data_IF_862586320064
#
_entry.id   IF_862586320064
#
_cell.length_a   1.000
_cell.length_b   1.000
_cell.length_c   1.000
_cell.angle_alpha   90.00
_cell.angle_beta   90.00
_cell.angle_gamma   90.00
#
_symmetry.space_group_name_H-M   'P 1'
#
loop_
_entity.id
_entity.type
_entity.pdbx_description
1 polymer ?
#
# COMPACT_ATOMS: atom_id res chain seq x y z
N UNK A 1 33.47 17.39 16.58
CA UNK A 1 32.58 16.84 15.72
C UNK A 1 33.53 15.77 14.86
N UNK A 2 33.45 14.65 15.14
CA UNK A 2 34.36 13.56 14.60
C UNK A 2 33.37 12.87 13.23
N UNK A 3 33.69 12.97 12.37
CA UNK A 3 33.54 12.34 10.73
C UNK A 3 32.94 11.06 11.12
N UNK A 4 31.77 10.35 11.17
CA UNK A 4 31.35 8.87 11.04
C UNK A 4 31.92 8.32 9.91
N UNK A 5 32.35 6.98 10.68
CA UNK A 5 33.47 6.25 10.01
C UNK A 5 32.84 5.27 9.00
N UNK A 6 33.48 4.68 8.24
CA UNK A 6 33.03 4.31 6.82
C UNK A 6 32.01 3.01 6.54
N UNK A 7 32.32 2.55 7.82
CA UNK A 7 31.31 1.55 8.08
C UNK A 7 29.33 2.06 8.58
N UNK A 8 29.32 3.01 9.33
CA UNK A 8 28.50 3.80 9.84
C UNK A 8 27.90 4.62 8.64
N UNK A 9 28.95 4.73 7.47
CA UNK A 9 28.26 5.60 5.99
C UNK A 9 27.64 4.63 5.07
N UNK A 10 28.16 3.63 5.23
CA UNK A 10 27.74 2.02 4.51
C UNK A 10 26.43 1.85 4.74
N UNK A 11 26.13 1.36 6.22
CA UNK A 11 24.98 1.14 7.19
C UNK A 11 23.92 2.05 6.71
N UNK A 12 24.06 3.50 6.96
CA UNK A 12 23.19 4.06 6.28
C UNK A 12 22.40 4.78 5.19
N UNK A 13 23.73 4.70 4.07
CA UNK A 13 23.11 3.67 2.84
C UNK A 13 22.16 3.13 2.19
N UNK A 14 22.31 1.93 3.41
CA UNK A 14 21.57 0.58 3.12
C UNK A 14 20.45 -0.02 4.12
N UNK A 15 20.04 1.48 4.95
CA UNK A 15 18.96 0.80 6.04
C UNK A 15 17.52 0.99 5.50
N UNK A 16 17.07 2.28 4.67
CA UNK A 16 16.24 2.34 3.74
C UNK A 16 15.92 1.21 2.92
N UNK A 17 17.11 0.63 1.96
CA UNK A 17 16.31 -0.79 0.98
C UNK A 17 16.74 -1.70 1.87
N UNK A 18 16.84 -2.11 3.19
CA UNK A 18 17.15 -3.23 4.18
C UNK A 18 15.66 -3.19 4.61
N UNK A 19 14.95 -2.06 5.42
CA UNK A 19 13.69 -2.46 5.85
C UNK A 19 12.69 -2.31 4.61
N UNK A 20 12.86 -1.36 3.37
CA UNK A 20 11.89 -1.81 2.19
C UNK A 20 12.17 -3.58 1.57
N UNK A 21 13.61 -4.13 1.91
CA UNK A 21 13.74 -5.83 1.47
C UNK A 21 12.80 -6.39 2.46
N UNK A 22 13.53 -6.04 3.56
CA UNK A 22 12.34 -6.61 4.82
C UNK A 22 10.84 -6.88 5.00
N UNK A 23 10.27 -5.76 4.62
CA UNK A 23 8.76 -5.40 4.42
C UNK A 23 8.08 -6.26 3.18
N UNK A 24 8.91 -5.94 2.03
CA UNK A 24 8.25 -7.05 0.94
C UNK A 24 8.85 -8.79 1.25
N UNK A 25 9.95 -8.97 1.96
CA UNK A 25 10.16 -9.91 2.15
C UNK A 25 9.16 -11.02 3.17
N UNK A 26 8.90 -10.12 4.06
CA UNK A 26 7.81 -9.96 5.14
C UNK A 26 5.80 -10.51 4.31
N UNK A 27 5.89 -10.01 3.20
CA UNK A 27 4.74 -10.07 2.61
C UNK A 27 4.74 -11.40 1.30
N UNK A 28 5.95 -11.40 0.62
CA UNK A 28 5.93 -11.81 -0.35
C UNK A 28 6.05 -13.26 -0.37
N UNK A 29 6.47 -14.04 0.80
CA UNK A 29 5.98 -15.63 0.82
C UNK A 29 4.49 -15.91 1.09
N UNK A 30 3.93 -14.52 1.56
CA UNK A 30 2.10 -14.51 1.67
C UNK A 30 1.91 -15.05 0.23
N UNK A 31 2.26 -13.89 -0.37
CA UNK A 31 1.49 -13.73 -1.48
C UNK A 31 1.71 -15.02 -2.78
N UNK A 32 3.01 -15.53 -2.91
CA UNK A 32 3.58 -16.60 -3.74
C UNK A 32 2.63 -17.97 -3.15
N UNK A 33 2.18 -18.28 -1.95
CA UNK A 33 0.92 -18.84 -1.47
C UNK A 33 -0.60 -18.84 -1.74
N UNK A 34 -0.78 -17.52 -2.21
CA UNK A 34 -2.18 -16.93 -2.08
C UNK A 34 -2.91 -16.07 -1.25
N UNK A 35 -2.16 -16.52 -0.09
CA UNK A 35 -2.62 -15.47 1.31
C UNK A 35 -3.08 -13.96 0.51
N UNK A 36 -3.51 -13.23 1.43
CA UNK A 36 -3.20 -11.56 1.48
C UNK A 36 -3.48 -10.96 2.60
N UNK A 37 -3.31 -9.38 2.78
CA UNK A 37 -4.17 -9.11 4.13
C UNK A 37 -5.46 -8.70 4.68
N UNK A 38 -6.29 -9.76 5.22
CA UNK A 38 -7.59 -9.48 5.71
C UNK A 38 -7.49 -8.95 7.30
N UNK A 39 -8.38 -7.87 7.13
CA UNK A 39 -8.67 -7.04 8.34
C UNK A 39 -10.24 -6.28 8.22
N UNK A 40 -10.84 -6.18 9.10
CA UNK A 40 -12.14 -5.20 8.76
C UNK A 40 -12.46 -6.13 8.01
N UNK A 41 -13.15 -4.75 7.26
CA UNK A 41 -14.21 -4.61 5.96
C UNK A 41 -13.71 -4.67 4.74
N UNK A 42 -11.77 -4.80 4.51
CA UNK A 42 -11.87 -5.36 3.34
C UNK A 42 -12.00 -6.60 2.57
N UNK A 43 -12.96 -7.71 3.29
CA UNK A 43 -13.67 -8.66 2.72
C UNK A 43 -14.87 -8.35 2.21
N UNK A 44 -15.80 -7.91 2.87
CA UNK A 44 -16.72 -7.26 3.37
C UNK A 44 -17.56 -6.33 2.23
N UNK A 45 -16.85 -5.10 1.62
CA UNK A 45 -16.90 -4.22 1.20
C UNK A 45 -15.87 -3.99 0.11
N UNK A 46 -14.62 -3.74 0.04
CA UNK A 46 -13.63 -3.59 -0.83
C UNK A 46 -13.81 -4.57 -1.97
N UNK A 47 -13.61 -5.82 -1.79
CA UNK A 47 -13.98 -6.96 -2.62
C UNK A 47 -14.58 -7.25 -3.22
N UNK A 48 -16.09 -7.25 -2.70
CA UNK A 48 -17.33 -7.54 -3.20
C UNK A 48 -17.66 -5.93 -4.43
N UNK A 49 -17.34 -4.80 -4.11
CA UNK A 49 -17.35 -3.31 -4.75
C UNK A 49 -16.33 -4.11 -5.97
N UNK A 50 -14.81 -3.98 -5.57
CA UNK A 50 -13.28 -4.48 -7.12
C UNK A 50 -14.25 -5.57 -7.54
N UNK A 51 -15.25 -6.45 -7.23
CA UNK A 51 -15.29 -7.97 -8.28
C UNK A 51 -16.60 -7.07 -9.01
N UNK A 52 -17.51 -6.05 -8.70
CA UNK A 52 -18.22 -5.53 -9.62
C UNK A 52 -18.06 -4.47 -10.49
N UNK A 53 -16.13 -3.34 -10.28
CA UNK A 53 -15.91 -3.13 -10.87
C UNK A 53 -15.56 -4.34 -12.16
N UNK A 54 -14.68 -5.02 -11.53
CA UNK A 54 -14.06 -5.90 -12.78
C UNK A 54 -15.13 -6.80 -13.59
N UNK A 55 -16.67 -7.10 -12.92
CA UNK A 55 -17.54 -8.00 -14.06
C UNK A 55 -18.04 -6.72 -14.51
N UNK A 56 -18.22 -5.83 -14.18
CA UNK A 56 -19.19 -4.53 -15.75
C UNK A 56 -17.96 -4.22 -16.15
N UNK A 57 -16.60 -4.37 -16.21
CA UNK A 57 -15.68 -4.00 -17.55
C UNK A 57 -15.79 -5.14 -17.77
N UNK A 58 -15.19 -6.49 -17.51
CA UNK A 58 -15.59 -7.40 -18.64
C UNK A 58 -16.72 -8.21 -19.62
N UNK A 59 -18.18 -7.96 -18.97
CA UNK A 59 -19.02 -7.79 -20.12
C UNK A 59 -18.95 -6.61 -20.86
N UNK A 60 -18.31 -5.48 -20.88
CA UNK A 60 -18.39 -4.71 -21.86
C UNK A 60 -19.24 -3.31 -21.29
N UNK A 61 -19.82 -3.42 -20.15
CA UNK A 61 -20.48 -2.18 -19.57
C UNK A 61 -19.25 -1.18 -18.54
N UNK A 62 -19.97 0.04 -18.76
CA UNK A 62 -19.12 0.93 -18.03
C UNK A 62 -19.38 0.68 -16.69
N UNK A 63 -18.15 1.05 -15.92
CA UNK A 63 -18.61 0.14 -14.20
C UNK A 63 -19.01 1.88 -13.41
N UNK A 64 -20.29 1.98 -13.53
CA UNK A 64 -20.92 3.26 -12.72
C UNK A 64 -21.75 2.25 -12.29
N UNK A 65 -22.32 1.37 -12.14
CA UNK A 65 -22.81 0.54 -11.07
C UNK A 65 -23.05 -0.47 -10.70
N UNK A 66 -22.81 -0.94 -9.40
CA UNK A 66 -22.88 -2.26 -9.00
C UNK A 66 -24.15 -2.58 -8.55
N UNK A 67 -24.65 -3.62 -9.31
CA UNK A 67 -26.43 -4.10 -9.05
C UNK A 67 -26.47 -5.11 -7.76
N UNK A 68 -24.81 -5.80 -7.33
CA UNK A 68 -24.89 -6.37 -6.14
C UNK A 68 -24.98 -6.29 -4.78
N UNK A 69 -24.57 -4.81 -4.26
CA UNK A 69 -24.64 -4.27 -3.39
C UNK A 69 -25.57 -3.49 -2.49
N UNK A 70 -26.50 -4.27 -1.71
CA UNK A 70 -27.51 -3.14 -0.96
C UNK A 70 -28.65 -2.45 -2.13
N UNK A 71 -29.33 -3.15 -3.00
CA UNK A 71 -30.01 -2.78 -3.90
C UNK A 71 -29.84 -1.80 -5.03
N UNK A 72 -28.31 -2.03 -5.02
CA UNK A 72 -27.79 -1.56 -6.24
C UNK A 72 -27.21 0.06 -6.13
N UNK A 73 -25.55 0.10 -6.27
CA UNK A 73 -24.91 1.74 -5.82
C UNK A 73 -24.07 2.21 -6.92
N UNK A 74 -24.27 3.08 -6.91
CA UNK A 74 -23.54 3.82 -7.71
C UNK A 74 -21.74 4.28 -7.72
N UNK A 75 -21.00 3.19 -8.69
CA UNK A 75 -19.64 3.33 -8.22
C UNK A 75 -18.46 4.40 -8.09
N UNK A 76 -18.87 5.35 -9.80
CA UNK A 76 -18.56 6.49 -9.94
C UNK A 76 -18.62 7.13 -8.75
N UNK A 77 -20.05 7.43 -8.05
CA UNK A 77 -20.45 8.18 -7.00
C UNK A 77 -19.29 7.85 -5.49
N UNK A 78 -19.08 6.71 -5.31
CA UNK A 78 -18.57 5.88 -4.25
C UNK A 78 -17.37 6.38 -4.42
N UNK A 79 -16.84 7.48 -3.29
CA UNK A 79 -15.32 7.54 -3.76
C UNK A 79 -14.30 6.13 -3.14
N UNK A 80 -14.75 5.44 -2.22
CA UNK A 80 -14.52 3.94 -2.09
C UNK A 80 -13.99 3.18 -2.88
N UNK A 81 -14.83 2.88 -4.12
CA UNK A 81 -14.54 2.49 -4.99
C UNK A 81 -12.97 2.62 -6.13
N UNK A 82 -12.84 3.76 -5.91
CA UNK A 82 -11.30 4.26 -6.55
C UNK A 82 -11.40 4.11 -7.76
N UNK A 83 -12.45 4.01 -8.42
CA UNK A 83 -12.59 4.17 -9.96
C UNK A 83 -11.69 4.72 -10.50
N UNK A 84 -11.52 6.03 -10.47
CA UNK A 84 -10.85 7.13 -10.67
C UNK A 84 -9.48 7.11 -10.40
N UNK A 85 -9.09 6.39 -9.05
CA UNK A 85 -7.39 6.09 -9.42
C UNK A 85 -6.64 4.86 -9.95
N UNK A 86 -5.99 5.80 -10.86
CA UNK A 86 -5.57 4.71 -12.02
C UNK A 86 -4.80 3.02 -11.39
N UNK A 87 -4.09 3.03 -9.95
CA UNK A 87 -4.07 1.75 -9.37
C UNK A 87 -5.19 0.83 -9.44
N UNK A 88 -6.39 0.96 -9.13
CA UNK A 88 -7.37 -0.19 -9.01
C UNK A 88 -7.45 -0.64 -10.39
N UNK A 89 -7.37 -0.31 -11.29
CA UNK A 89 -7.07 -0.72 -13.06
C UNK A 89 -6.51 -1.84 -12.50
N UNK A 90 -5.66 -1.80 -11.81
CA UNK A 90 -4.77 -3.32 -12.02
C UNK A 90 -5.03 -4.14 -11.72
N UNK A 91 -6.66 -3.92 -11.42
CA UNK A 91 -7.52 -5.45 -10.81
C UNK A 91 -7.79 -5.84 -11.97
N UNK A 92 -8.11 -5.40 -13.11
CA UNK A 92 -8.45 -5.76 -14.03
C UNK A 92 -6.92 -7.27 -14.90
N UNK A 93 -6.12 -6.73 -14.40
CA UNK A 93 -4.95 -7.66 -14.81
C UNK A 93 -4.71 -8.65 -13.69
N UNK A 94 -5.07 -8.72 -12.46
CA UNK A 94 -4.85 -9.71 -11.33
C UNK A 94 -5.78 -9.61 -10.60
N UNK A 95 -5.88 -11.02 -9.51
CA UNK A 95 -6.70 -11.07 -8.49
C UNK A 95 -6.20 -9.82 -7.03
N UNK A 96 -7.52 -9.69 -7.11
CA UNK A 96 -7.91 -8.55 -6.41
C UNK A 96 -6.85 -8.71 -5.14
N UNK A 97 -7.17 -10.09 -4.19
CA UNK A 97 -5.94 -10.46 -3.17
C UNK A 97 -3.91 -9.91 -3.74
N UNK A 98 -4.03 -10.18 -4.43
CA UNK A 98 -2.27 -10.19 -5.17
C UNK A 98 -2.47 -8.22 -4.94
N UNK A 99 -3.37 -7.45 -6.08
CA UNK A 99 -3.13 -6.15 -6.01
C UNK A 99 -3.19 -5.65 -4.48
N UNK A 100 -4.23 -5.88 -3.38
CA UNK A 100 -3.89 -5.82 -2.35
C UNK A 100 -3.03 -5.59 -1.39
N UNK A 101 -1.89 -6.63 -1.74
CA UNK A 101 -0.80 -6.91 -0.95
C UNK A 101 0.11 -5.90 -1.51
N UNK A 102 -0.06 -5.87 -3.00
CA UNK A 102 0.82 -4.82 -3.89
C UNK A 102 0.40 -2.94 -3.41
N UNK A 103 -0.82 -2.93 -3.42
CA UNK A 103 -0.75 -1.83 -3.04
C UNK A 103 -0.63 -1.39 -1.68
N UNK A 104 -1.10 -2.01 -0.73
CA UNK A 104 -0.22 -1.71 0.65
C UNK A 104 1.10 -1.41 0.84
N UNK A 105 1.74 -2.27 0.39
CA UNK A 105 3.26 -2.67 0.23
C UNK A 105 3.70 -1.14 -0.44
N UNK A 106 2.96 -1.20 -1.67
CA UNK A 106 3.96 0.35 -2.61
C UNK A 106 3.04 1.37 -1.53
N UNK A 107 2.33 1.46 -0.95
CA UNK A 107 1.77 3.15 0.04
C UNK A 107 3.14 3.19 1.03
N UNK A 108 3.09 2.10 1.80
CA UNK A 108 3.80 1.99 2.93
C UNK A 108 5.46 2.12 2.42
N UNK A 109 5.95 1.70 2.01
CA UNK A 109 7.06 1.83 0.76
C UNK A 109 7.43 3.65 0.04
N UNK A 110 6.14 4.07 -0.26
CA UNK A 110 6.24 5.82 -0.13
C UNK A 110 6.29 6.50 0.69
N UNK A 111 5.31 5.65 1.56
CA UNK A 111 5.27 6.96 2.95
C UNK A 111 6.80 6.74 3.31
N UNK A 112 7.45 5.80 3.38
CA UNK A 112 8.72 5.69 4.15
C UNK A 112 9.74 6.25 3.02
N UNK A 113 10.30 6.28 1.98
CA UNK A 113 10.80 6.78 1.03
C UNK A 113 10.79 8.50 1.64
N UNK A 114 9.68 9.06 1.68
CA UNK A 114 8.88 10.14 2.07
C UNK A 114 9.60 10.50 2.79
N UNK A 115 9.01 10.15 4.20
CA UNK A 115 10.02 10.54 5.38
C UNK A 115 11.50 10.52 6.03
N UNK A 116 11.46 9.18 5.00
CA UNK A 116 13.61 9.36 4.84
C UNK A 116 14.08 10.70 4.12
N UNK A 117 12.93 10.76 2.88
CA UNK A 117 14.06 12.19 2.23
C UNK A 117 13.55 13.78 3.07
N UNK A 118 12.22 13.23 3.69
CA UNK A 118 12.01 14.97 4.48
C UNK A 118 13.27 14.69 5.58
N UNK A 119 13.20 14.23 6.35
CA UNK A 119 14.84 13.66 7.83
C UNK A 119 15.65 14.15 7.17
N UNK A 120 16.18 13.66 5.91
CA UNK A 120 17.68 14.03 5.06
C UNK A 120 17.40 15.00 5.18
N UNK A 121 16.10 15.78 4.34
CA UNK A 121 16.33 17.71 3.85
C UNK A 121 16.88 18.42 5.52
N UNK A 122 16.10 17.73 6.16
CA UNK A 122 16.13 18.67 7.71
C UNK A 122 17.53 17.99 8.58
N UNK A 123 18.52 17.87 7.36
CA UNK A 123 20.01 17.15 8.43
C UNK A 123 20.10 16.07 8.96
N UNK A 124 19.22 15.06 9.20
CA UNK A 124 19.53 14.03 9.82
C UNK A 124 20.63 13.32 9.21
N UNK A 125 21.95 12.29 10.46
CA UNK A 125 22.66 11.79 9.60
C UNK A 125 21.88 10.26 8.98
N UNK A 126 22.06 9.65 7.89
CA UNK A 126 21.75 8.67 7.51
C UNK A 126 21.30 7.44 8.49
N UNK A 127 22.03 7.36 9.48
CA UNK A 127 21.17 6.19 10.44
C UNK A 127 19.51 6.21 11.34
N UNK A 128 19.76 7.93 11.51
CA UNK A 128 18.97 8.70 12.54
C UNK A 128 17.64 8.68 11.89
N UNK A 129 17.80 9.00 10.16
CA UNK A 129 16.89 9.45 9.06
C UNK A 129 16.52 7.90 8.71
N UNK A 130 16.90 6.95 8.68
CA UNK A 130 16.20 5.45 8.31
C UNK A 130 15.83 4.92 9.42
N UNK A 131 16.07 5.35 11.06
CA UNK A 131 15.01 4.97 11.97
C UNK A 131 13.70 5.83 11.90
N UNK A 132 13.88 6.82 11.64
CA UNK A 132 12.86 7.88 11.35
C UNK A 132 11.83 7.32 10.22
N UNK A 133 11.83 6.80 9.35
CA UNK A 133 11.81 6.27 8.63
C UNK A 133 11.05 4.77 8.75
N UNK A 134 11.55 4.08 9.13
CA UNK A 134 11.30 2.87 9.66
C UNK A 134 9.91 2.73 11.03
N UNK A 135 10.13 4.09 11.76
CA UNK A 135 9.10 4.32 13.05
C UNK A 135 7.49 4.69 12.52
N UNK A 136 8.27 5.44 11.36
CA UNK A 136 6.82 5.96 10.52
C UNK A 136 6.27 5.04 10.22
N UNK A 137 7.03 4.25 8.68
CA UNK A 137 6.46 2.76 8.48
C UNK A 137 5.58 2.18 9.00
N UNK A 138 6.07 2.04 10.42
CA UNK A 138 5.62 1.10 11.44
C UNK A 138 4.44 1.07 12.98
N UNK A 139 4.31 2.74 12.08
CA UNK A 139 3.64 3.97 13.04
C UNK A 139 2.26 2.93 13.18
N UNK A 140 1.63 2.96 14.38
CA UNK A 140 -0.15 2.51 14.13
C UNK A 140 -0.98 3.21 13.79
N UNK A 141 -0.78 4.78 13.43
CA UNK A 141 -1.70 5.54 12.37
C UNK A 141 -1.37 4.91 11.59
N UNK A 142 -0.61 5.03 10.64
CA UNK A 142 0.01 4.44 9.38
C UNK A 142 -0.80 2.90 9.00
N UNK A 143 -0.37 2.32 9.65
CA UNK A 143 -0.66 0.90 9.63
C UNK A 143 -2.26 0.71 10.08
N UNK A 144 -2.94 1.13 10.53
CA UNK A 144 -4.60 1.46 10.79
C UNK A 144 -5.14 2.00 9.66
N UNK A 145 -4.14 2.32 8.77
CA UNK A 145 -4.84 3.13 7.24
C UNK A 145 -4.68 1.86 6.34
N UNK A 146 -4.00 0.44 6.96
CA UNK A 146 -3.91 -0.84 5.97
C UNK A 146 -4.78 -1.56 6.08
N UNK A 147 -6.26 -1.18 6.96
CA UNK A 147 -7.22 -1.83 7.20
C UNK A 147 -8.58 -0.91 6.53
N UNK A 148 -8.08 0.37 6.11
CA UNK A 148 -8.92 1.30 5.48
C UNK A 148 -8.67 1.25 3.78
N UNK A 149 -8.74 0.54 3.32
CA UNK A 149 -7.95 0.85 2.06
C UNK A 149 -7.95 2.34 1.17
N UNK A 150 -9.28 2.84 1.49
CA UNK A 150 -9.73 3.84 0.66
C UNK A 150 -8.80 5.26 1.23
N UNK A 151 -8.29 5.00 1.97
CA UNK A 151 -7.39 6.36 2.94
C UNK A 151 -5.75 6.00 2.77
N UNK A 152 -5.07 4.94 2.01
CA UNK A 152 -3.99 4.60 1.89
C UNK A 152 -3.45 5.33 -0.03
#
# INVERSE_FOLDING_TARGET
MRAPGPATRALGRLGPPAALLLLVAAVLPGLLRGETLYLRDINMVWLPQVESFVRAIADGAPPLWDPHSGFGRPLWADPRAEILYPPTWLNLLMRPATYYALFVVGHLLLAGAGMWRLARHDGMEPVAAAAAAGAWAASGPLLSLVSMWHHL
#
